data_IF_848227407349
#
_entry.id   IF_848227407349
#
_cell.length_a   1.000
_cell.length_b   1.000
_cell.length_c   1.000
_cell.angle_alpha   90.00
_cell.angle_beta   90.00
_cell.angle_gamma   90.00
#
_symmetry.space_group_name_H-M   'P 1'
#
loop_
_entity.id
_entity.type
_entity.pdbx_description
1 polymer ?
#
# COMPACT_ATOMS: atom_id res chain seq x y z
N UNK A 1 15.11 -22.21 9.74
CA UNK A 1 14.92 -20.67 9.62
C UNK A 1 14.21 -19.89 10.59
N UNK A 2 15.20 -19.38 10.94
CA UNK A 2 14.01 -18.12 12.40
C UNK A 2 13.55 -17.69 11.78
N UNK A 3 11.90 -17.48 11.86
CA UNK A 3 10.95 -16.60 12.11
C UNK A 3 10.76 -15.85 12.72
N UNK A 4 11.21 -14.58 13.13
CA UNK A 4 11.06 -13.79 14.32
C UNK A 4 9.76 -12.80 14.28
N UNK A 5 8.97 -13.54 14.94
CA UNK A 5 7.60 -13.32 15.15
C UNK A 5 7.62 -11.85 16.43
N UNK A 6 7.01 -10.46 15.86
CA UNK A 6 6.71 -9.51 16.77
C UNK A 6 5.38 -9.26 17.17
N UNK A 7 5.13 -9.71 18.58
CA UNK A 7 4.00 -9.11 18.60
C UNK A 7 3.97 -7.75 19.15
N UNK A 8 2.42 -6.95 18.21
CA UNK A 8 2.37 -5.34 18.42
C UNK A 8 1.52 -5.73 18.97
N UNK A 9 1.16 -5.03 20.29
CA UNK A 9 -0.65 -4.73 20.51
C UNK A 9 -1.45 -4.97 19.50
N UNK A 10 -2.36 -5.91 20.42
CA UNK A 10 -3.96 -5.94 19.40
C UNK A 10 -4.16 -6.42 18.22
N UNK A 11 -4.10 -7.82 17.86
CA UNK A 11 -4.04 -8.38 16.65
C UNK A 11 -2.87 -8.14 15.83
N UNK A 12 -1.91 -7.61 15.60
CA UNK A 12 -1.12 -7.35 14.96
C UNK A 12 0.22 -8.53 15.09
N UNK A 13 0.73 -8.84 14.16
CA UNK A 13 1.56 -10.42 14.29
C UNK A 13 2.34 -10.06 13.31
N UNK A 14 3.60 -9.26 13.34
CA UNK A 14 4.90 -9.04 12.02
C UNK A 14 5.81 -10.71 12.22
N UNK A 15 5.55 -10.97 10.99
CA UNK A 15 6.51 -11.62 10.19
C UNK A 15 7.80 -11.35 9.24
N UNK A 16 9.18 -11.42 10.57
CA UNK A 16 10.67 -11.30 9.78
C UNK A 16 11.28 -12.54 9.09
N UNK A 17 10.75 -12.57 8.19
CA UNK A 17 11.40 -14.09 6.68
C UNK A 17 11.29 -13.65 5.70
N UNK A 18 12.19 -12.66 5.53
CA UNK A 18 13.63 -12.28 4.10
C UNK A 18 14.52 -11.94 4.68
N UNK A 19 16.23 -11.57 4.54
CA UNK A 19 17.43 -10.67 4.57
C UNK A 19 16.97 -9.61 4.00
N UNK A 20 15.84 -8.97 3.61
CA UNK A 20 16.03 -7.64 2.99
C UNK A 20 14.36 -7.37 3.31
N UNK A 21 13.14 -7.67 4.04
CA UNK A 21 11.66 -7.45 3.87
C UNK A 21 11.39 -8.07 5.50
N UNK A 22 10.58 -6.85 5.89
CA UNK A 22 10.07 -7.37 7.04
C UNK A 22 8.02 -6.84 7.07
N UNK A 23 7.09 -7.90 7.25
CA UNK A 23 5.84 -7.84 7.10
C UNK A 23 4.94 -8.15 8.22
N UNK A 24 4.37 -6.83 8.21
CA UNK A 24 3.14 -6.97 9.34
C UNK A 24 1.83 -6.97 8.82
N UNK A 25 1.32 -8.45 10.04
CA UNK A 25 0.03 -9.01 9.32
C UNK A 25 -1.06 -8.93 10.74
N UNK A 26 -1.73 -7.90 10.56
CA UNK A 26 -2.99 -7.60 11.32
C UNK A 26 -4.38 -8.78 11.55
N UNK A 27 -3.74 -9.95 12.27
CA UNK A 27 -4.92 -11.11 12.09
C UNK A 27 -6.39 -10.73 11.91
N UNK A 28 -6.52 -9.30 12.91
CA UNK A 28 -7.89 -8.60 13.12
C UNK A 28 -9.09 -8.51 11.81
N UNK A 29 -7.77 -8.16 10.62
CA UNK A 29 -8.50 -7.39 9.37
C UNK A 29 -7.86 -7.95 8.32
N UNK A 30 -7.50 -8.94 8.04
CA UNK A 30 -6.82 -9.45 6.83
C UNK A 30 -5.99 -9.03 6.43
N UNK A 31 -5.50 -8.07 6.79
CA UNK A 31 -4.50 -6.57 5.99
C UNK A 31 -3.07 -7.24 6.56
N UNK A 32 -2.47 -7.24 5.55
CA UNK A 32 -0.76 -7.14 5.27
C UNK A 32 -0.49 -6.25 4.77
N UNK A 33 0.86 -5.73 5.72
CA UNK A 33 1.82 -4.80 5.19
C UNK A 33 2.97 -5.49 4.85
N UNK A 34 3.85 -5.08 4.31
CA UNK A 34 5.35 -5.55 3.79
C UNK A 34 6.15 -4.04 3.65
N UNK A 35 6.81 -4.15 4.40
CA UNK A 35 8.18 -2.72 4.20
C UNK A 35 9.20 -3.89 4.23
N UNK A 36 9.64 -2.78 2.93
CA UNK A 36 10.96 -3.31 2.05
C UNK A 36 12.34 -2.60 2.63
N UNK A 37 13.37 -3.01 2.90
CA UNK A 37 14.54 -1.73 3.59
C UNK A 37 14.92 -0.80 2.82
N UNK A 38 14.36 -1.12 1.29
CA UNK A 38 14.08 -0.15 0.40
C UNK A 38 13.59 1.30 0.75
N UNK A 39 13.03 1.09 1.62
CA UNK A 39 12.07 2.17 2.05
C UNK A 39 10.32 1.98 1.58
N UNK A 40 10.11 0.61 0.54
CA UNK A 40 8.88 0.39 -0.54
C UNK A 40 7.84 0.17 1.03
N UNK A 41 6.64 0.10 0.67
CA UNK A 41 5.94 -0.48 1.29
C UNK A 41 4.91 -1.46 0.42
N UNK A 42 3.96 -2.43 1.04
CA UNK A 42 2.75 -3.00 -0.20
C UNK A 42 1.89 -3.33 0.94
N UNK A 43 0.73 -2.94 0.95
CA UNK A 43 -0.39 -2.84 1.52
C UNK A 43 -1.24 -4.28 0.92
N UNK A 44 -1.37 -5.51 1.09
CA UNK A 44 -2.71 -6.09 0.47
C UNK A 44 -3.68 -5.94 1.64
N UNK A 45 -5.09 -5.75 0.94
CA UNK A 45 -5.95 -5.57 2.17
C UNK A 45 -6.96 -6.81 1.47
N UNK A 46 -8.21 -7.54 2.75
CA UNK A 46 -8.66 -8.77 2.19
C UNK A 46 -9.62 -8.80 1.21
N UNK A 47 -9.90 -7.57 0.76
CA UNK A 47 -11.05 -7.29 -0.20
C UNK A 47 -10.26 -7.70 -1.42
N UNK A 48 -8.90 -8.19 -1.59
CA UNK A 48 -8.13 -8.39 -2.38
C UNK A 48 -7.19 -7.41 -3.64
N UNK A 49 -7.67 -5.71 -2.64
CA UNK A 49 -7.07 -4.98 -3.30
C UNK A 49 -5.13 -4.87 -2.51
N UNK A 50 -4.61 -4.33 -3.49
CA UNK A 50 -2.73 -4.12 -3.18
C UNK A 50 -3.38 -2.81 -3.48
N UNK A 51 -2.35 -2.18 -2.63
CA UNK A 51 -1.18 -0.69 -2.46
C UNK A 51 -0.73 -1.02 -2.01
N UNK A 52 0.73 -0.62 -3.37
CA UNK A 52 2.09 0.04 -3.06
C UNK A 52 2.90 1.37 -3.11
N UNK A 53 3.19 1.96 -1.88
CA UNK A 53 4.00 2.89 -1.60
C UNK A 53 5.33 2.84 -1.64
N UNK A 54 5.72 3.08 -3.13
CA UNK A 54 7.46 3.36 -3.63
C UNK A 54 7.89 4.28 -1.86
N UNK A 55 9.09 3.82 -1.85
CA UNK A 55 10.13 5.22 -1.47
C UNK A 55 10.33 6.47 -2.11
N UNK A 56 9.92 6.38 -3.34
CA UNK A 56 9.84 7.53 -3.90
C UNK A 56 8.70 8.37 -3.67
N UNK A 57 7.91 7.91 -2.63
CA UNK A 57 6.56 8.61 -2.27
C UNK A 57 5.17 9.02 -3.54
N UNK A 58 5.62 7.65 -4.79
CA UNK A 58 4.67 7.47 -5.75
C UNK A 58 4.16 6.32 -5.03
N UNK A 59 2.39 6.30 -5.16
CA UNK A 59 1.82 5.11 -4.77
C UNK A 59 0.79 4.49 -6.00
N UNK A 60 0.84 2.88 -5.79
CA UNK A 60 0.34 2.54 -7.21
C UNK A 60 -0.72 1.81 -6.19
N UNK A 61 -2.32 1.84 -6.29
CA UNK A 61 -3.64 0.64 -5.88
C UNK A 61 -3.81 -0.12 -6.87
N UNK A 62 -3.78 -1.23 -7.03
CA UNK A 62 -4.85 -1.97 -8.06
C UNK A 62 -5.88 -2.84 -7.27
N UNK A 63 -7.27 -3.11 -7.79
CA UNK A 63 -8.24 -3.66 -7.31
C UNK A 63 -8.28 -4.58 -7.84
N UNK A 64 -9.11 -5.89 -7.29
CA UNK A 64 -9.45 -7.08 -7.96
C UNK A 64 -10.38 -6.83 -9.38
N UNK A 65 -11.23 -5.83 -9.38
CA UNK A 65 -11.95 -5.19 -10.69
C UNK A 65 -11.54 -5.31 -11.67
N UNK A 66 -9.83 -4.90 -11.41
CA UNK A 66 -8.66 -4.35 -12.63
C UNK A 66 -8.09 -3.15 -12.58
N UNK A 67 -9.00 -2.04 -11.74
CA UNK A 67 -8.68 -0.69 -11.90
C UNK A 67 -7.14 -0.53 -11.15
N UNK A 68 -6.41 0.26 -12.20
CA UNK A 68 -4.75 0.43 -11.44
C UNK A 68 -4.88 2.24 -11.20
N UNK A 69 -5.13 2.49 -10.05
CA UNK A 69 -4.99 3.66 -9.33
C UNK A 69 -3.03 4.22 -9.31
N UNK A 70 -2.74 5.15 -9.90
CA UNK A 70 -1.00 5.55 -9.78
C UNK A 70 -1.36 7.00 -9.37
N UNK A 71 -0.65 7.15 -8.27
CA UNK A 71 -0.68 8.37 -7.55
C UNK A 71 0.72 9.00 -7.71
N UNK A 72 1.37 9.57 -8.52
CA UNK A 72 2.87 10.23 -8.80
C UNK A 72 3.27 11.40 -7.44
N UNK A 73 4.31 11.68 -7.51
CA UNK A 73 5.03 12.35 -6.33
C UNK A 73 4.25 14.38 -6.18
N UNK A 74 3.92 14.65 -7.55
CA UNK A 74 3.73 15.57 -8.23
C UNK A 74 1.99 16.25 -7.39
N UNK A 75 1.48 15.01 -7.33
CA UNK A 75 0.34 14.90 -6.88
C UNK A 75 -0.62 14.89 -7.94
N UNK A 76 -0.39 14.24 -9.31
CA UNK A 76 -0.95 14.00 -10.19
C UNK A 76 -1.58 12.19 -10.27
N UNK A 77 -2.83 11.98 -9.83
CA UNK A 77 -3.54 10.48 -9.91
C UNK A 77 -3.58 10.44 -10.98
N UNK A 78 -3.58 8.94 -11.15
CA UNK A 78 -3.90 8.49 -12.66
C UNK A 78 -4.53 7.33 -12.69
N UNK A 79 -6.07 7.35 -12.49
CA UNK A 79 -6.84 6.01 -12.86
C UNK A 79 -7.17 5.76 -14.08
N UNK A 80 -6.54 4.10 -14.30
CA UNK A 80 -6.51 3.45 -15.59
C UNK A 80 -7.67 1.78 -15.21
N UNK A 81 -9.01 2.29 -16.12
CA UNK A 81 -10.41 1.49 -15.94
C UNK A 81 -9.63 0.21 -16.56
N UNK A 82 -11.01 -1.06 -16.46
CA UNK A 82 -10.46 -1.95 -17.43
C UNK A 82 -11.09 -1.85 -18.76
N UNK A 83 -12.48 -1.29 -18.52
CA UNK A 83 -12.93 -0.37 -20.15
C UNK A 83 -12.31 0.29 -21.15
N UNK A 84 -10.83 0.65 -21.09
CA UNK A 84 -10.04 1.56 -21.63
C UNK A 84 -9.97 3.01 -21.47
N UNK A 85 -10.89 3.14 -20.18
CA UNK A 85 -11.31 4.47 -19.95
C UNK A 85 -10.13 5.39 -18.78
N UNK A 86 -9.44 6.20 -19.06
CA UNK A 86 -8.10 6.32 -18.28
C UNK A 86 -8.34 8.15 -17.51
N UNK A 87 -8.81 7.99 -16.25
CA UNK A 87 -9.08 9.28 -15.44
C UNK A 87 -7.94 9.66 -15.15
N UNK A 88 -7.20 10.91 -15.23
CA UNK A 88 -6.12 12.08 -14.53
C UNK A 88 -6.73 13.18 -13.88
N UNK A 89 -6.29 12.86 -12.26
CA UNK A 89 -6.90 13.89 -11.65
C UNK A 89 -5.50 14.65 -11.25
N UNK A 90 -5.14 16.23 -11.53
CA UNK A 90 -4.29 16.91 -10.75
C UNK A 90 -4.52 17.59 -9.67
N UNK A 91 -4.08 17.10 -8.62
CA UNK A 91 -4.76 17.85 -7.29
C UNK A 91 -3.93 19.07 -7.39
N UNK A 92 -4.64 20.51 -8.11
CA UNK A 92 -4.46 21.89 -7.57
C UNK A 92 -5.05 21.82 -6.08
N UNK A 93 -4.31 21.43 -5.30
CA UNK A 93 -4.30 22.50 -3.82
C UNK A 93 -5.42 21.32 -3.03
N UNK A 94 -4.93 20.32 -1.97
CA UNK A 94 -5.74 19.78 -1.07
C UNK A 94 -5.24 20.54 0.59
N UNK A 95 -5.07 22.11 1.02
CA UNK A 95 -5.40 22.19 2.23
C UNK A 95 -6.04 21.29 3.10
N UNK A 96 -4.83 20.56 3.92
CA UNK A 96 -4.92 19.83 5.09
C UNK A 96 -5.15 20.64 6.34
N UNK A 97 -6.57 21.43 6.46
CA UNK A 97 -6.78 22.31 7.20
C UNK A 97 -7.21 21.44 8.34
N UNK A 98 -5.90 21.04 9.49
CA UNK A 98 -5.57 20.71 10.90
C UNK A 98 -6.62 21.56 11.86
N UNK A 99 -7.80 21.25 12.10
CA UNK A 99 -8.59 22.07 13.39
C UNK A 99 -8.50 21.57 14.58
#
# INVERSE_FOLDING_TARGET
>A
MESIYYNIPEGTSALSSLRRWWSLSCAAHGQVETHSVDGNVEVAYPDGTVRRILCTGEEEQKTPDGIVARRLRDGTETIDYPNGQKEVRSEHYRVISSI
#
